data_IF_466443182543
#
_entry.id   IF_466443182543
#
_cell.length_a   1.000
_cell.length_b   1.000
_cell.length_c   1.000
_cell.angle_alpha   90.00
_cell.angle_beta   90.00
_cell.angle_gamma   90.00
#
_symmetry.space_group_name_H-M   'P 1'
#
loop_
_entity.id
_entity.type
_entity.pdbx_description
1 polymer ?
#
# COMPACT_ATOMS: atom_id res chain seq x y z
N UNK A 1 36.34 -31.91 5.96
CA UNK A 1 37.26 -30.30 6.28
C UNK A 1 36.54 -29.21 5.02
N UNK A 2 36.05 -28.16 5.48
CA UNK A 2 36.11 -26.90 5.09
C UNK A 2 35.14 -25.64 5.49
N UNK A 3 35.46 -25.33 6.91
CA UNK A 3 34.32 -24.44 7.36
C UNK A 3 34.70 -22.93 6.73
N UNK A 4 33.93 -22.47 5.99
CA UNK A 4 33.52 -21.02 5.16
C UNK A 4 32.06 -20.09 5.87
N UNK A 5 33.16 -19.37 7.10
CA UNK A 5 31.68 -18.55 7.61
C UNK A 5 31.12 -17.72 6.68
N UNK A 6 29.92 -17.60 6.85
CA UNK A 6 29.28 -16.31 6.02
C UNK A 6 28.45 -15.42 7.31
N UNK A 7 29.16 -14.29 7.91
CA UNK A 7 28.40 -13.14 8.89
C UNK A 7 28.51 -12.41 7.36
N UNK A 8 27.11 -11.84 6.91
CA UNK A 8 26.92 -11.27 6.27
C UNK A 8 25.60 -9.90 7.06
N UNK A 9 25.97 -9.15 7.21
CA UNK A 9 25.46 -8.00 8.19
C UNK A 9 23.83 -7.94 7.92
N UNK A 10 22.84 -8.18 8.76
CA UNK A 10 21.42 -7.44 9.04
C UNK A 10 21.93 -5.90 9.13
N UNK A 11 21.55 -5.33 7.89
CA UNK A 11 22.05 -3.90 8.10
C UNK A 11 20.66 -3.44 8.54
N UNK A 12 21.06 -2.50 9.87
CA UNK A 12 19.78 -1.83 10.38
C UNK A 12 19.25 -1.00 9.25
N UNK A 13 18.14 -0.71 9.38
CA UNK A 13 17.09 -0.12 8.40
C UNK A 13 16.65 1.11 9.30
N UNK A 14 16.95 2.11 9.67
CA UNK A 14 17.01 3.17 10.00
C UNK A 14 15.45 3.48 9.50
N UNK A 15 14.36 2.76 10.99
CA UNK A 15 12.93 3.33 10.33
C UNK A 15 12.60 4.63 10.41
N UNK A 16 11.89 5.03 9.47
CA UNK A 16 11.33 6.13 8.99
C UNK A 16 10.33 6.90 10.32
N UNK A 17 10.34 7.78 10.90
CA UNK A 17 9.70 8.37 11.77
C UNK A 17 9.13 9.24 11.04
N UNK A 18 7.80 8.43 10.50
CA UNK A 18 6.50 9.65 10.19
C UNK A 18 5.13 8.73 10.93
N UNK A 19 5.54 8.85 12.03
CA UNK A 19 4.18 8.50 12.68
C UNK A 19 3.75 10.09 13.47
N UNK A 20 2.17 9.86 12.60
CA UNK A 20 1.34 11.64 13.59
C UNK A 20 1.08 11.37 14.67
N UNK A 21 2.08 12.39 15.88
CA UNK A 21 2.29 12.43 17.11
C UNK A 21 0.58 12.71 17.54
N UNK A 22 0.10 12.43 17.88
CA UNK A 22 -1.63 12.26 17.76
C UNK A 22 -1.87 11.25 18.17
N UNK A 23 -0.93 10.31 19.73
CA UNK A 23 -1.38 9.78 20.57
C UNK A 23 -2.42 9.91 20.94
N UNK A 24 -3.64 9.40 19.71
CA UNK A 24 -4.68 9.09 20.48
C UNK A 24 -4.96 7.81 21.82
N UNK A 25 -5.14 8.40 22.33
CA UNK A 25 -5.28 7.72 23.78
C UNK A 25 -6.37 6.25 23.32
N UNK A 26 -6.07 5.18 23.42
CA UNK A 26 -6.99 3.81 23.35
C UNK A 26 -8.23 4.50 24.24
N UNK A 27 -9.01 4.28 23.71
CA UNK A 27 -10.07 3.67 24.63
C UNK A 27 -10.43 2.97 25.36
N UNK A 28 -10.13 2.88 27.12
CA UNK A 28 -9.74 2.27 27.91
C UNK A 28 -10.76 0.67 27.88
N UNK A 29 -11.78 1.28 27.45
CA UNK A 29 -13.31 0.45 27.67
C UNK A 29 -13.96 0.47 26.57
N UNK A 30 -14.41 -0.98 26.19
CA UNK A 30 -15.52 -1.20 25.18
C UNK A 30 -16.83 -0.57 25.72
N UNK A 31 -16.87 0.81 25.64
CA UNK A 31 -18.26 1.74 26.44
C UNK A 31 -19.81 0.80 25.60
N UNK A 32 -20.45 0.56 26.37
CA UNK A 32 -21.99 -0.39 25.79
C UNK A 32 -22.76 0.41 25.05
N UNK A 33 -23.07 -0.14 23.84
CA UNK A 33 -23.39 0.75 22.42
C UNK A 33 -24.68 1.46 23.48
N UNK A 34 -24.59 2.74 22.75
CA UNK A 34 -26.00 3.58 23.13
C UNK A 34 -26.44 3.89 21.85
N UNK A 35 -28.06 3.71 22.46
CA UNK A 35 -29.04 3.73 21.25
C UNK A 35 -29.33 4.89 20.65
N UNK A 36 -29.26 5.76 19.13
CA UNK A 36 -29.15 6.54 18.13
C UNK A 36 -30.15 7.76 18.70
N UNK A 37 -31.03 7.43 19.91
CA UNK A 37 -32.16 8.53 20.37
C UNK A 37 -31.29 9.28 21.41
N UNK A 38 -29.87 8.88 21.73
CA UNK A 38 -29.27 9.42 23.16
C UNK A 38 -27.99 9.98 22.11
N UNK A 39 -27.46 10.13 20.56
CA UNK A 39 -26.82 10.49 20.11
C UNK A 39 -27.17 12.29 20.45
N UNK A 40 -25.63 13.08 20.83
CA UNK A 40 -26.12 14.59 20.68
C UNK A 40 -25.43 14.97 19.33
N UNK A 41 -26.48 15.65 18.34
CA UNK A 41 -26.41 15.99 17.11
C UNK A 41 -25.76 17.50 16.59
N UNK A 42 -25.90 18.42 18.08
CA UNK A 42 -25.65 19.53 18.42
C UNK A 42 -24.40 20.11 17.92
N UNK A 43 -23.08 19.72 17.51
CA UNK A 43 -22.04 19.88 16.83
C UNK A 43 -22.18 19.22 15.75
N UNK A 44 -22.90 17.98 15.03
CA UNK A 44 -22.52 17.70 13.94
C UNK A 44 -24.01 17.81 12.74
N UNK A 45 -24.08 19.12 11.96
CA UNK A 45 -25.32 19.62 11.23
C UNK A 45 -24.83 18.88 10.33
N UNK A 46 -26.44 18.26 9.94
CA UNK A 46 -26.83 17.43 8.91
C UNK A 46 -26.06 18.22 7.27
N UNK A 47 -25.80 17.60 6.72
CA UNK A 47 -25.38 18.39 5.30
C UNK A 47 -26.02 17.95 4.17
N UNK A 48 -26.66 18.68 3.13
CA UNK A 48 -27.37 18.84 2.23
C UNK A 48 -27.03 17.97 0.79
N UNK A 49 -27.24 17.53 0.32
CA UNK A 49 -27.23 16.65 -0.99
C UNK A 49 -26.16 17.42 -1.50
N UNK A 50 -26.38 18.68 -1.79
CA UNK A 50 -25.72 19.24 -2.73
C UNK A 50 -24.15 19.88 -1.83
N UNK A 51 -23.86 19.74 -0.50
CA UNK A 51 -22.51 19.88 -0.09
C UNK A 51 -21.88 18.55 -0.04
N UNK A 52 -22.50 17.22 0.10
CA UNK A 52 -22.19 16.11 -0.41
C UNK A 52 -21.42 15.73 -1.28
N UNK A 53 -22.14 16.41 -2.59
CA UNK A 53 -21.78 16.12 -3.47
C UNK A 53 -20.49 17.07 -3.89
N UNK A 54 -20.29 18.15 -3.52
CA UNK A 54 -19.00 18.25 -3.60
C UNK A 54 -17.68 18.18 -2.96
N UNK A 55 -18.30 17.65 -1.94
CA UNK A 55 -16.88 16.95 -0.92
C UNK A 55 -16.25 15.99 -2.03
N UNK A 56 -14.72 16.18 -1.86
CA UNK A 56 -13.94 15.04 -2.24
C UNK A 56 -14.06 14.16 -1.61
N UNK A 57 -13.92 12.64 -2.31
CA UNK A 57 -13.85 11.60 -1.29
C UNK A 57 -12.49 11.44 -1.21
N UNK A 58 -11.51 11.18 0.10
CA UNK A 58 -10.70 11.39 0.36
C UNK A 58 -10.52 10.11 1.52
N UNK A 59 -11.66 9.13 0.72
CA UNK A 59 -11.20 7.22 1.19
C UNK A 59 -10.32 6.70 0.50
N UNK A 60 -10.24 5.42 0.37
CA UNK A 60 -9.51 4.26 -0.79
C UNK A 60 -9.80 4.33 -2.06
N UNK A 61 -9.08 4.70 -2.97
CA UNK A 61 -9.58 4.91 -4.02
C UNK A 61 -10.31 3.79 -4.88
N UNK A 62 -11.30 3.73 -5.49
CA UNK A 62 -11.82 2.95 -6.53
C UNK A 62 -10.96 2.35 -7.33
N UNK A 63 -10.41 1.16 -6.91
CA UNK A 63 -9.25 0.69 -8.13
C UNK A 63 -10.32 -0.14 -9.12
N UNK A 64 -10.48 0.12 -10.15
CA UNK A 64 -11.62 -0.50 -11.08
C UNK A 64 -11.72 -1.74 -11.46
N UNK A 65 -10.13 -2.01 -11.90
CA UNK A 65 -9.14 -3.46 -12.21
C UNK A 65 -8.37 -3.92 -11.33
N UNK A 66 -8.41 -4.33 -10.05
CA UNK A 66 -7.63 -4.73 -9.29
C UNK A 66 -6.10 -5.87 -10.21
N UNK A 67 -5.75 -5.90 -9.72
CA UNK A 67 -4.38 -6.62 -10.39
C UNK A 67 -3.89 -8.09 -9.77
N UNK A 68 -4.48 -9.24 -10.19
CA UNK A 68 -4.61 -10.05 -9.88
C UNK A 68 -3.10 -10.87 -9.48
N UNK A 69 -2.92 -11.67 -8.63
CA UNK A 69 -1.85 -12.32 -8.02
C UNK A 69 -1.80 -13.58 -8.94
N UNK A 70 -0.75 -13.48 -9.62
CA UNK A 70 -0.60 -14.98 -10.84
C UNK A 70 0.90 -15.19 -10.00
N UNK A 71 1.14 -16.49 -10.41
CA UNK A 71 2.82 -16.96 -10.26
C UNK A 71 3.19 -17.34 -11.63
N UNK A 72 4.62 -16.21 -11.88
CA UNK A 72 5.13 -17.12 -13.11
C UNK A 72 6.49 -17.70 -12.67
N UNK A 73 7.49 -18.69 -13.78
CA UNK A 73 8.28 -18.81 -13.62
C UNK A 73 9.29 -17.77 -14.53
N UNK A 74 10.58 -17.84 -13.44
CA UNK A 74 10.98 -16.72 -13.85
C UNK A 74 12.60 -17.33 -13.85
N UNK A 75 13.57 -17.51 -14.58
CA UNK A 75 14.95 -17.73 -14.04
C UNK A 75 15.86 -16.65 -13.21
N UNK A 76 16.40 -17.19 -12.25
CA UNK A 76 16.90 -17.15 -11.51
C UNK A 76 18.34 -15.74 -11.85
N UNK A 77 19.10 -15.60 -12.72
CA UNK A 77 19.64 -14.85 -13.86
C UNK A 77 18.67 -13.60 -14.17
N UNK A 78 18.04 -13.84 -14.26
CA UNK A 78 16.21 -13.08 -15.34
C UNK A 78 16.19 -12.24 -14.52
N UNK A 79 15.62 -13.06 -12.92
CA UNK A 79 15.05 -11.84 -11.60
C UNK A 79 16.32 -10.81 -11.69
N UNK A 80 17.41 -11.26 -11.18
CA UNK A 80 18.50 -10.26 -10.71
C UNK A 80 18.95 -9.27 -11.44
N UNK A 81 18.36 -9.29 -13.09
CA UNK A 81 18.69 -8.62 -13.40
C UNK A 81 17.51 -7.35 -13.49
N UNK A 82 16.57 -8.08 -13.87
CA UNK A 82 15.52 -7.22 -13.57
C UNK A 82 15.07 -6.53 -12.45
N UNK A 83 15.70 -6.91 -11.20
CA UNK A 83 15.53 -6.20 -10.14
C UNK A 83 16.72 -4.95 -10.29
N UNK A 84 17.96 -5.20 -10.84
CA UNK A 84 18.77 -4.52 -11.24
C UNK A 84 18.22 -3.10 -11.99
N UNK A 85 17.94 -3.70 -13.13
CA UNK A 85 16.95 -2.36 -13.83
C UNK A 85 16.32 -1.54 -13.27
N UNK A 86 14.81 -2.27 -12.44
CA UNK A 86 14.50 -1.62 -11.73
C UNK A 86 15.20 -0.91 -10.67
N UNK A 87 15.65 -0.90 -10.02
CA UNK A 87 16.74 -0.36 -9.12
C UNK A 87 17.03 0.75 -9.81
N UNK A 88 17.27 0.78 -11.09
CA UNK A 88 18.01 2.00 -11.73
C UNK A 88 17.09 3.30 -12.43
N UNK A 89 15.80 2.69 -12.11
CA UNK A 89 14.69 3.68 -12.52
C UNK A 89 13.81 4.14 -11.31
N UNK A 90 14.63 3.62 -10.34
CA UNK A 90 13.67 4.02 -9.12
C UNK A 90 12.38 3.64 -8.62
N UNK A 91 12.24 1.86 -9.73
CA UNK A 91 10.52 1.64 -9.40
C UNK A 91 11.01 -0.04 -8.85
N UNK A 92 9.79 -0.22 -8.29
CA UNK A 92 9.49 -1.92 -7.96
C UNK A 92 9.76 -2.93 -9.06
N UNK A 93 10.23 -3.87 -8.97
CA UNK A 93 10.34 -4.93 -10.12
C UNK A 93 9.04 -5.19 -10.47
N UNK A 94 8.49 -5.55 -9.60
CA UNK A 94 7.20 -6.00 -10.10
C UNK A 94 6.43 -5.09 -11.04
N UNK A 95 6.57 -3.70 -10.70
CA UNK A 95 5.84 -2.66 -11.82
C UNK A 95 6.17 -2.65 -13.18
N UNK A 96 7.91 -2.77 -13.05
CA UNK A 96 8.54 -3.00 -14.40
C UNK A 96 8.53 -4.08 -15.16
N UNK A 97 7.98 -5.40 -14.58
CA UNK A 97 7.45 -6.60 -15.13
C UNK A 97 6.23 -6.45 -15.94
N UNK A 98 5.52 -5.58 -15.24
CA UNK A 98 3.92 -5.20 -15.33
C UNK A 98 4.27 -4.28 -16.94
N UNK A 99 4.39 -3.22 -16.82
CA UNK A 99 5.06 -2.53 -17.52
C UNK A 99 5.53 -3.12 -19.06
N UNK A 100 6.33 -4.13 -18.92
CA UNK A 100 7.30 -4.87 -20.17
C UNK A 100 6.38 -5.61 -20.49
N UNK A 101 5.69 -6.48 -19.55
CA UNK A 101 4.36 -7.51 -20.55
C UNK A 101 3.62 -6.56 -20.92
N UNK A 102 3.12 -5.42 -20.28
CA UNK A 102 1.97 -5.12 -21.21
C UNK A 102 2.58 -4.15 -22.56
N UNK A 103 3.64 -3.75 -22.23
CA UNK A 103 3.86 -3.18 -23.80
C UNK A 103 4.03 -4.48 -24.65
N UNK A 104 4.50 -5.79 -24.51
CA UNK A 104 5.17 -6.57 -25.52
C UNK A 104 3.70 -7.34 -26.08
N UNK A 105 2.66 -7.08 -24.85
CA UNK A 105 1.05 -7.62 -25.36
C UNK A 105 0.52 -6.56 -26.71
N UNK A 106 0.76 -5.46 -26.31
CA UNK A 106 0.53 -4.41 -27.16
C UNK A 106 1.30 -4.04 -28.44
N UNK A 107 2.19 -4.89 -28.73
CA UNK A 107 3.01 -4.59 -30.03
C UNK A 107 2.75 -6.04 -30.41
N UNK A 108 2.35 -6.91 -29.79
CA UNK A 108 1.87 -7.97 -30.66
C UNK A 108 0.48 -8.66 -31.39
N UNK A 109 -0.47 -7.45 -30.52
CA UNK A 109 -1.56 -6.93 -30.72
C UNK A 109 -2.09 -6.74 -32.20
#
# INVERSE_FOLDING_TARGET
MYLSSTHCGVMNMGKKQSGSSTRGKRAVVSAKHIPDSKIDFSDMPELTDAQLRRMRRVGRPTSGLAKQLIAIRLSPRLLERLRKMAAKQGKPYQTLIHDLLERAASHAA
#
